data_IF_380980593789
#
_entry.id   IF_380980593789
#
_cell.length_a   1.000
_cell.length_b   1.000
_cell.length_c   1.000
_cell.angle_alpha   90.00
_cell.angle_beta   90.00
_cell.angle_gamma   90.00
#
_symmetry.space_group_name_H-M   'P 1'
#
loop_
_entity.id
_entity.type
_entity.pdbx_description
1 polymer ?
#
# COMPACT_ATOMS: atom_id res chain seq x y z
N UNK A 1 -17.71 1.54 34.91
CA UNK A 1 -16.60 1.82 34.22
C UNK A 1 -17.43 2.25 32.69
N UNK A 2 -16.48 2.56 31.42
CA UNK A 2 -16.49 3.63 30.37
C UNK A 2 -17.12 2.14 29.38
N UNK A 3 -17.85 2.69 28.57
CA UNK A 3 -17.59 1.36 27.24
C UNK A 3 -17.44 1.80 26.29
N UNK A 4 -16.27 1.60 25.86
CA UNK A 4 -15.64 1.75 24.11
C UNK A 4 -15.89 0.70 23.48
N UNK A 5 -16.70 0.90 22.26
CA UNK A 5 -16.75 0.67 21.12
C UNK A 5 -15.50 0.44 19.83
N UNK A 6 -15.31 -0.68 18.93
CA UNK A 6 -14.19 -0.67 17.99
C UNK A 6 -15.14 -1.31 16.83
N UNK A 7 -15.09 -0.69 16.13
CA UNK A 7 -15.17 -1.10 14.46
C UNK A 7 -14.21 -0.83 13.46
N UNK A 8 -14.28 -2.04 12.09
CA UNK A 8 -13.10 -1.57 11.11
C UNK A 8 -13.64 -1.36 9.89
N UNK A 9 -12.92 -0.86 9.03
CA UNK A 9 -13.11 -0.55 7.98
C UNK A 9 -12.70 -0.41 6.88
N UNK A 10 -12.16 -1.74 5.71
CA UNK A 10 -11.46 -1.77 4.66
C UNK A 10 -11.45 -0.67 3.36
N UNK A 11 -10.79 -0.76 2.98
CA UNK A 11 -10.48 0.34 1.60
C UNK A 11 -11.11 -0.41 0.36
N UNK A 12 -12.00 -0.64 -0.49
CA UNK A 12 -12.17 -0.82 -1.80
C UNK A 12 -11.84 0.02 -2.79
N UNK A 13 -11.96 -0.58 -3.85
CA UNK A 13 -11.83 0.68 -5.24
C UNK A 13 -12.87 0.75 -5.81
N UNK A 14 -12.88 1.04 -7.29
CA UNK A 14 -14.34 1.35 -7.89
C UNK A 14 -15.43 0.10 -7.91
N UNK A 15 -14.36 -1.05 -7.87
CA UNK A 15 -15.20 -2.08 -8.14
C UNK A 15 -15.43 -2.84 -6.77
N UNK A 16 -15.74 -1.96 -5.75
CA UNK A 16 -16.50 -2.61 -4.37
C UNK A 16 -15.48 -3.74 -3.39
N UNK A 17 -14.06 -3.94 -4.43
CA UNK A 17 -13.37 -5.23 -4.14
C UNK A 17 -12.00 -4.51 -3.48
N UNK A 18 -11.65 -5.14 -2.41
CA UNK A 18 -9.95 -4.83 -2.07
C UNK A 18 -9.08 -5.07 -2.99
N UNK A 19 -7.78 -4.27 -3.09
CA UNK A 19 -6.78 -4.76 -3.58
C UNK A 19 -6.02 -6.08 -3.34
N UNK A 20 -6.33 -7.14 -3.59
CA UNK A 20 -5.94 -8.10 -3.39
C UNK A 20 -6.38 -9.47 -4.61
N UNK A 21 -5.52 -10.62 -4.40
CA UNK A 21 -5.98 -11.39 -5.85
C UNK A 21 -7.69 -12.28 -5.52
N UNK A 22 -8.53 -11.40 -6.92
CA UNK A 22 -9.64 -12.19 -6.53
C UNK A 22 -10.29 -13.82 -6.03
N UNK A 23 -8.76 -14.64 -6.06
CA UNK A 23 -9.21 -16.66 -5.72
C UNK A 23 -9.33 -15.75 -4.30
N UNK A 24 -8.64 -14.88 -3.37
CA UNK A 24 -8.74 -14.85 -2.07
C UNK A 24 -10.28 -14.39 -1.25
N UNK A 25 -10.81 -14.16 -2.19
CA UNK A 25 -11.96 -13.78 -2.10
C UNK A 25 -13.62 -14.40 -2.11
N UNK A 26 -13.14 -15.27 -2.79
CA UNK A 26 -14.51 -16.04 -2.93
C UNK A 26 -15.23 -16.28 -1.35
N UNK A 27 -16.59 -16.42 -1.51
CA UNK A 27 -17.56 -16.33 -0.76
C UNK A 27 -17.23 -15.07 0.04
N UNK A 28 -16.85 -14.24 -0.22
CA UNK A 28 -16.68 -12.88 0.77
C UNK A 28 -17.46 -11.69 -0.23
N UNK A 29 -18.10 -11.24 0.67
CA UNK A 29 -19.15 -9.70 0.20
C UNK A 29 -18.12 -8.55 0.58
N UNK A 30 -18.02 -7.30 0.28
CA UNK A 30 -17.34 -6.06 0.30
C UNK A 30 -18.71 -5.43 0.05
N UNK A 31 -18.88 -4.34 1.05
CA UNK A 31 -19.64 -3.11 0.83
C UNK A 31 -18.73 -1.98 0.93
N UNK A 32 -19.31 -0.71 0.07
CA UNK A 32 -18.65 0.69 0.07
C UNK A 32 -18.55 0.84 1.71
N UNK A 33 -17.88 1.86 2.61
CA UNK A 33 -17.77 1.99 3.74
C UNK A 33 -18.55 3.28 3.89
N UNK A 34 -18.86 4.43 3.51
CA UNK A 34 -19.72 4.82 3.30
C UNK A 34 -21.53 3.97 3.82
N UNK A 35 -21.64 3.21 2.66
CA UNK A 35 -23.05 2.49 2.78
C UNK A 35 -23.07 1.58 4.37
N UNK A 36 -22.00 1.63 4.91
CA UNK A 36 -22.05 0.93 6.59
C UNK A 36 -22.18 1.98 7.20
N UNK A 37 -22.05 2.96 6.93
CA UNK A 37 -21.63 4.13 8.10
C UNK A 37 -22.90 4.41 9.20
N UNK A 38 -24.89 4.27 8.12
CA UNK A 38 -25.39 4.17 8.87
C UNK A 38 -25.91 3.49 10.18
N UNK A 39 -25.15 2.21 10.03
CA UNK A 39 -25.27 1.07 10.64
C UNK A 39 -24.48 1.06 11.96
N UNK A 40 -23.55 1.36 12.02
CA UNK A 40 -22.42 1.89 13.24
C UNK A 40 -22.76 3.17 13.68
N UNK A 41 -22.97 4.12 12.78
CA UNK A 41 -23.83 5.61 13.84
C UNK A 41 -24.93 4.69 14.93
N UNK A 42 -25.74 3.92 14.65
CA UNK A 42 -26.76 3.10 15.32
C UNK A 42 -25.47 2.22 16.89
N UNK A 43 -24.92 1.77 16.74
CA UNK A 43 -23.86 1.07 17.56
C UNK A 43 -23.05 2.57 18.21
N UNK A 44 -22.77 3.35 18.15
CA UNK A 44 -22.26 4.80 18.52
C UNK A 44 -23.39 5.27 20.08
N UNK A 45 -24.84 4.75 19.92
CA UNK A 45 -25.64 5.66 20.58
C UNK A 45 -25.68 4.17 21.99
N UNK A 46 -25.27 3.31 21.94
CA UNK A 46 -24.52 2.32 22.68
C UNK A 46 -23.29 2.37 23.62
N UNK A 47 -22.26 3.31 23.37
CA UNK A 47 -21.00 3.77 23.75
C UNK A 47 -20.86 4.90 24.74
N UNK A 48 -20.40 4.56 25.58
CA UNK A 48 -19.43 6.34 25.90
C UNK A 48 -18.61 6.62 25.19
N UNK A 49 -17.64 5.36 24.27
CA UNK A 49 -16.45 6.00 23.65
C UNK A 49 -16.45 5.31 22.52
N UNK A 50 -16.30 5.86 21.24
CA UNK A 50 -16.55 5.34 20.07
C UNK A 50 -15.32 5.63 19.32
N UNK A 51 -14.63 3.90 18.71
CA UNK A 51 -13.42 4.04 18.16
C UNK A 51 -13.18 3.29 16.77
N UNK A 52 -12.60 3.87 15.44
CA UNK A 52 -12.63 3.50 14.23
C UNK A 52 -11.00 2.97 14.17
N UNK A 53 -10.93 1.44 13.79
CA UNK A 53 -10.22 0.84 13.50
C UNK A 53 -9.77 0.61 12.10
N UNK A 54 -9.53 1.92 10.89
CA UNK A 54 -9.44 1.59 9.63
C UNK A 54 -8.42 1.50 8.86
N UNK A 55 -8.30 0.78 7.83
CA UNK A 55 -7.63 0.42 6.46
C UNK A 55 -8.02 1.12 5.58
N UNK A 56 -8.78 2.69 5.50
CA UNK A 56 -8.99 3.08 4.48
C UNK A 56 -8.45 4.53 3.86
N UNK A 57 -7.42 4.76 4.51
CA UNK A 57 -6.29 6.06 3.96
C UNK A 57 -6.61 6.78 4.39
N UNK A 58 -5.84 7.99 4.99
CA UNK A 58 -5.92 9.52 5.70
C UNK A 58 -6.76 10.03 4.96
N UNK A 59 -6.78 10.12 3.56
CA UNK A 59 -8.35 10.91 2.46
C UNK A 59 -9.54 10.42 2.98
N UNK A 60 -9.63 9.22 3.25
CA UNK A 60 -10.69 8.29 3.34
C UNK A 60 -11.45 8.41 4.90
N UNK A 61 -10.32 8.25 5.76
CA UNK A 61 -10.19 8.33 7.20
C UNK A 61 -11.19 9.77 7.28
N UNK A 62 -10.55 10.66 6.60
CA UNK A 62 -11.18 12.07 6.52
C UNK A 62 -12.55 12.05 6.25
N UNK A 63 -12.87 11.57 5.21
CA UNK A 63 -14.00 11.59 5.24
C UNK A 63 -15.17 10.79 5.69
N UNK A 64 -14.45 10.06 6.29
CA UNK A 64 -15.29 9.44 7.33
C UNK A 64 -15.56 10.14 8.61
N UNK A 65 -14.81 10.80 9.13
CA UNK A 65 -14.73 11.81 10.49
C UNK A 65 -15.93 12.63 9.88
N UNK A 66 -15.59 13.85 8.89
CA UNK A 66 -16.75 14.57 8.31
C UNK A 66 -18.38 13.96 8.00
N UNK A 67 -18.50 11.87 8.08
CA UNK A 67 -19.86 11.94 8.02
C UNK A 67 -20.24 11.08 9.43
N UNK A 68 -19.50 10.66 10.45
CA UNK A 68 -19.49 9.94 11.54
C UNK A 68 -19.08 10.77 12.59
N UNK A 69 -19.19 12.25 12.71
CA UNK A 69 -19.47 12.66 14.11
C UNK A 69 -19.30 12.15 15.47
N UNK A 70 -19.67 11.06 15.87
CA UNK A 70 -19.55 10.06 16.39
C UNK A 70 -18.78 9.42 17.19
N UNK A 71 -17.45 9.41 15.92
CA UNK A 71 -16.28 9.13 16.30
C UNK A 71 -15.34 10.16 17.28
N UNK A 72 -14.57 9.68 18.73
CA UNK A 72 -13.88 10.13 19.03
C UNK A 72 -12.11 10.37 18.34
N UNK A 73 -12.18 8.40 18.19
CA UNK A 73 -10.41 8.49 17.47
C UNK A 73 -10.82 7.42 16.18
N UNK A 74 -10.33 7.81 15.23
CA UNK A 74 -10.01 7.32 14.25
C UNK A 74 -8.26 6.31 14.07
N UNK A 75 -7.99 5.11 14.57
CA UNK A 75 -6.78 4.69 14.17
C UNK A 75 -6.34 4.19 12.55
N UNK A 76 -6.24 5.19 11.98
CA UNK A 76 -5.97 4.43 10.24
C UNK A 76 -4.74 4.09 9.70
N UNK A 77 -4.54 3.47 8.52
CA UNK A 77 -4.00 2.55 8.33
C UNK A 77 -3.68 2.29 6.38
N UNK A 78 -3.20 2.28 5.75
CA UNK A 78 -3.05 1.62 4.28
C UNK A 78 -2.16 2.94 3.10
N UNK A 79 -2.24 4.02 3.47
CA UNK A 79 -1.55 5.41 2.97
C UNK A 79 -0.24 5.65 3.06
N UNK A 80 -0.17 4.36 4.61
CA UNK A 80 1.22 4.51 5.32
C UNK A 80 1.93 6.35 5.57
N UNK A 81 0.38 7.17 6.00
CA UNK A 81 0.89 8.59 6.18
C UNK A 81 1.56 8.50 7.30
N UNK A 82 2.69 9.29 7.75
CA UNK A 82 2.97 9.64 8.98
C UNK A 82 2.46 10.45 9.69
N UNK A 83 1.81 10.81 10.36
CA UNK A 83 1.47 12.19 10.79
C UNK A 83 1.66 12.34 12.13
N UNK A 84 2.48 13.24 11.92
CA UNK A 84 3.32 14.30 13.04
C UNK A 84 2.79 14.99 14.24
N UNK A 85 1.88 15.66 13.80
CA UNK A 85 0.89 16.97 14.71
C UNK A 85 -0.13 16.06 14.27
N UNK A 86 -0.87 16.27 15.56
CA UNK A 86 -2.34 15.69 15.81
C UNK A 86 -3.49 16.21 14.66
N UNK A 87 -4.28 15.20 14.07
CA UNK A 87 -4.82 15.92 12.77
C UNK A 87 -6.21 15.57 13.58
N UNK A 88 -7.25 16.37 13.49
CA UNK A 88 -8.69 16.95 13.86
C UNK A 88 -9.24 16.91 12.50
N UNK A 89 -10.34 16.28 12.34
CA UNK A 89 -11.68 16.48 10.82
C UNK A 89 -12.87 16.35 11.87
N UNK A 90 -13.96 17.70 12.33
CA UNK A 90 -14.67 17.55 12.46
C UNK A 90 -15.23 17.05 14.15
N UNK A 91 -14.24 16.99 14.74
CA UNK A 91 -13.83 16.77 16.05
C UNK A 91 -13.54 15.43 16.54
N UNK A 92 -13.35 14.82 15.21
CA UNK A 92 -12.60 13.53 15.77
C UNK A 92 -10.86 13.22 15.41
N UNK A 93 -10.16 12.82 16.35
CA UNK A 93 -9.06 12.63 16.02
C UNK A 93 -8.70 11.62 15.44
N UNK A 94 -7.72 11.27 13.84
CA UNK A 94 -7.25 11.02 13.14
C UNK A 94 -5.62 10.73 13.18
N UNK A 95 -4.96 9.51 13.56
CA UNK A 95 -3.76 8.99 13.95
C UNK A 95 -3.40 7.91 12.90
N UNK A 96 -2.38 7.94 12.35
CA UNK A 96 -1.35 7.27 11.25
C UNK A 96 -0.15 7.13 11.90
N UNK A 97 0.40 5.99 11.70
CA UNK A 97 2.15 6.17 12.77
C UNK A 97 3.12 5.63 11.21
N UNK A 98 2.70 6.08 9.87
CA UNK A 98 3.25 5.32 8.72
C UNK A 98 3.20 3.49 8.36
N UNK A 99 4.26 3.19 8.34
CA UNK A 99 4.78 1.64 8.18
C UNK A 99 5.97 1.03 8.35
N UNK A 100 6.10 -0.04 8.44
CA UNK A 100 7.44 -0.95 8.68
C UNK A 100 8.10 -0.55 10.18
N UNK A 101 7.19 -0.39 11.30
CA UNK A 101 6.98 -0.61 12.46
C UNK A 101 8.02 0.71 13.03
N UNK A 102 8.35 1.77 11.73
CA UNK A 102 9.38 3.06 12.10
C UNK A 102 9.01 3.87 13.24
N UNK A 103 7.56 4.10 13.43
CA UNK A 103 6.88 4.50 14.78
C UNK A 103 5.43 3.72 15.17
N UNK A 104 5.28 4.65 16.37
CA UNK A 104 4.00 4.10 17.09
C UNK A 104 3.34 5.12 17.52
N UNK A 105 2.02 5.52 16.86
CA UNK A 105 0.88 6.28 17.28
C UNK A 105 0.29 6.23 18.65
N UNK A 106 0.43 6.99 19.70
CA UNK A 106 0.26 6.85 21.23
C UNK A 106 -0.90 8.14 20.82
N UNK A 107 -2.08 7.61 21.22
CA UNK A 107 -3.65 8.01 21.21
C UNK A 107 -3.54 8.09 22.90
N UNK A 108 -3.85 9.26 23.23
CA UNK A 108 -4.67 9.47 24.58
C UNK A 108 -6.04 10.15 25.16
N UNK A 109 -6.78 9.58 25.66
CA UNK A 109 -7.97 10.22 25.77
C UNK A 109 -8.29 10.15 27.63
N UNK A 110 -8.45 11.32 28.19
CA UNK A 110 -8.60 12.17 29.54
C UNK A 110 -10.05 12.04 29.82
N UNK A 111 -10.68 11.66 30.98
CA UNK A 111 -12.52 11.43 31.09
C UNK A 111 -12.11 11.97 32.99
N UNK A 112 -13.10 12.95 32.60
CA UNK A 112 -13.64 13.36 33.85
C UNK A 112 -15.40 12.77 34.30
N UNK A 113 -15.49 12.04 35.33
CA UNK A 113 -16.32 10.79 35.11
C UNK A 113 -16.48 9.81 33.73
N UNK A 114 -17.56 9.94 33.25
CA UNK A 114 -17.87 9.78 32.07
C UNK A 114 -17.68 10.49 30.84
N UNK A 115 -17.45 11.99 31.26
CA UNK A 115 -17.17 12.90 30.47
C UNK A 115 -15.70 12.96 29.46
N UNK A 116 -15.49 12.64 28.09
CA UNK A 116 -14.30 13.06 27.49
C UNK A 116 -13.97 14.24 27.54
N UNK A 117 -12.78 14.87 28.16
CA UNK A 117 -12.78 15.94 28.33
C UNK A 117 -11.37 16.50 27.51
N UNK A 118 -10.55 15.32 27.24
CA UNK A 118 -9.06 16.00 26.39
C UNK A 118 -8.58 14.47 25.29
N UNK A 119 -8.18 14.50 24.16
CA UNK A 119 -7.91 14.25 23.24
C UNK A 119 -6.64 14.03 22.64
N UNK A 120 -5.35 13.70 22.95
CA UNK A 120 -4.40 13.98 22.04
C UNK A 120 -3.90 12.97 21.33
N UNK A 121 -2.29 13.11 20.63
CA UNK A 121 -2.27 12.18 19.61
C UNK A 121 -0.58 12.48 19.72
N UNK A 122 0.39 11.21 20.07
CA UNK A 122 1.67 11.73 20.03
C UNK A 122 2.26 10.12 19.04
N UNK A 123 3.27 10.31 17.87
CA UNK A 123 3.82 10.02 16.77
C UNK A 123 5.39 9.16 18.07
N UNK A 124 5.89 8.14 18.09
CA UNK A 124 6.65 7.78 18.59
C UNK A 124 7.86 7.32 17.80
N UNK A 125 9.04 7.83 17.74
CA UNK A 125 10.04 7.02 17.04
C UNK A 125 10.47 5.64 17.50
N UNK A 126 10.38 4.60 16.88
CA UNK A 126 10.62 3.30 17.43
C UNK A 126 12.12 2.61 17.30
N UNK A 127 12.93 3.38 16.11
CA UNK A 127 14.70 3.46 16.17
C UNK A 127 15.47 3.32 17.46
N UNK A 128 14.67 4.10 18.31
CA UNK A 128 15.55 4.41 19.57
C UNK A 128 15.13 3.72 20.77
N UNK A 129 13.99 3.34 20.69
CA UNK A 129 13.88 1.89 22.45
C UNK A 129 15.14 1.23 22.04
N UNK A 130 15.14 0.89 23.14
CA UNK A 130 16.53 0.12 23.32
C UNK A 130 16.60 -0.72 23.02
N UNK A 131 15.80 -1.73 24.31
CA UNK A 131 15.97 -3.29 24.49
C UNK A 131 14.36 -3.62 24.14
N UNK A 132 14.67 -4.85 23.41
CA UNK A 132 13.56 -6.02 22.85
C UNK A 132 13.09 -6.16 24.02
N UNK A 133 11.59 -6.67 23.84
CA UNK A 133 11.19 -7.72 25.18
C UNK A 133 11.79 -9.07 24.51
N UNK A 134 12.43 -9.81 25.78
CA UNK A 134 13.47 -10.82 25.31
C UNK A 134 12.38 -12.27 24.77
N UNK A 135 10.92 -12.45 25.59
CA UNK A 135 10.49 -13.63 25.10
C UNK A 135 9.80 -13.27 23.64
N UNK A 136 9.91 -12.41 23.01
CA UNK A 136 9.38 -11.46 21.84
C UNK A 136 10.39 -12.04 20.91
N UNK A 137 11.67 -11.16 21.50
CA UNK A 137 12.64 -11.95 20.54
C UNK A 137 13.45 -13.07 20.12
N UNK A 138 13.25 -13.50 21.19
CA UNK A 138 13.37 -15.52 20.83
C UNK A 138 12.17 -16.05 20.02
N UNK A 139 10.99 -15.23 20.44
CA UNK A 139 9.89 -16.48 19.44
C UNK A 139 10.28 -15.40 17.94
N UNK A 140 10.91 -14.27 17.62
CA UNK A 140 10.97 -13.91 16.45
C UNK A 140 12.30 -14.86 15.68
N UNK A 141 13.58 -15.11 16.75
CA UNK A 141 14.61 -15.58 16.40
C UNK A 141 14.57 -16.93 15.83
N UNK A 142 13.35 -18.11 16.61
CA UNK A 142 12.50 -19.04 16.16
C UNK A 142 12.32 -19.21 14.98
N UNK A 143 11.37 -18.09 14.72
CA UNK A 143 10.36 -18.33 13.43
C UNK A 143 11.33 -17.58 12.23
N UNK A 144 12.61 -16.85 12.31
CA UNK A 144 13.84 -16.57 11.42
C UNK A 144 14.15 -17.29 10.96
N UNK A 145 14.80 -18.47 12.46
CA UNK A 145 15.85 -19.49 12.12
C UNK A 145 15.23 -20.76 11.17
N UNK A 146 14.31 -20.75 10.85
CA UNK A 146 13.46 -21.65 10.02
C UNK A 146 14.07 -21.93 8.70
N UNK A 147 14.58 -23.43 8.52
CA UNK A 147 15.51 -23.54 6.97
C UNK A 147 14.54 -22.72 5.70
N UNK A 148 13.18 -22.82 6.02
CA UNK A 148 12.79 -22.28 4.02
C UNK A 148 13.07 -20.87 3.95
N UNK A 149 13.40 -20.66 4.77
CA UNK A 149 13.74 -18.57 4.79
C UNK A 149 15.05 -19.03 5.38
N UNK A 150 16.13 -19.51 5.42
CA UNK A 150 17.81 -19.39 5.32
C UNK A 150 18.17 -20.05 4.07
N UNK A 151 16.97 -20.46 2.77
CA UNK A 151 16.96 -20.90 1.86
C UNK A 151 17.96 -20.04 0.78
N UNK A 152 19.02 -19.94 0.35
CA UNK A 152 19.27 -18.98 -0.97
C UNK A 152 18.92 -19.56 -1.98
N UNK A 153 18.24 -17.87 -2.67
CA UNK A 153 17.60 -18.10 -4.10
C UNK A 153 18.10 -17.83 -4.90
N UNK A 154 19.45 -17.02 -4.41
CA UNK A 154 20.17 -15.88 -5.23
C UNK A 154 21.23 -15.12 -4.67
N UNK A 155 22.12 -14.24 -5.30
CA UNK A 155 23.11 -13.50 -5.18
C UNK A 155 22.86 -12.27 -6.14
N UNK A 156 22.96 -10.99 -4.69
CA UNK A 156 23.00 -9.54 -5.41
C UNK A 156 24.74 -9.05 -5.44
N UNK A 157 24.98 -9.25 -6.84
CA UNK A 157 26.52 -8.55 -7.07
C UNK A 157 26.30 -7.42 -6.32
N UNK A 158 26.06 -6.26 -6.06
CA UNK A 158 26.56 -5.00 -5.43
C UNK A 158 24.81 -4.31 -4.74
N UNK A 159 24.94 -3.33 -3.92
CA UNK A 159 24.53 -2.98 -3.20
C UNK A 159 23.15 -2.12 -3.77
N UNK A 160 22.10 -2.71 -3.64
CA UNK A 160 20.83 -2.16 -4.54
C UNK A 160 20.43 -1.10 -3.40
N UNK A 161 20.66 0.40 -3.12
CA UNK A 161 20.21 1.56 -2.39
C UNK A 161 19.03 2.05 -2.08
N UNK A 162 18.39 1.50 -3.42
CA UNK A 162 17.48 2.44 -4.01
C UNK A 162 16.63 1.98 -3.94
N UNK A 163 14.95 2.02 -3.89
CA UNK A 163 13.57 1.35 -4.09
C UNK A 163 13.24 0.45 -5.08
N UNK A 164 13.84 1.93 -6.41
CA UNK A 164 13.79 1.84 -7.80
C UNK A 164 14.79 0.42 -8.42
N UNK A 165 15.96 0.49 -7.67
CA UNK A 165 16.97 -0.61 -7.48
C UNK A 165 16.59 -2.13 -7.39
N UNK A 166 16.07 -2.46 -6.56
CA UNK A 166 15.25 -3.27 -5.93
C UNK A 166 13.86 -3.75 -7.07
N UNK A 167 13.23 -2.85 -6.92
CA UNK A 167 11.54 -2.76 -7.98
C UNK A 167 11.87 -3.45 -9.58
N UNK A 168 13.61 -2.81 -10.09
CA UNK A 168 14.29 -3.48 -11.24
C UNK A 168 14.50 -4.83 -11.18
N UNK A 169 15.23 -5.33 -10.09
CA UNK A 169 15.48 -6.43 -10.49
C UNK A 169 14.40 -7.55 -9.96
N UNK A 170 13.81 -7.12 -9.54
CA UNK A 170 12.30 -7.88 -9.08
C UNK A 170 11.07 -7.82 -10.30
N UNK A 171 11.05 -7.22 -10.87
CA UNK A 171 10.34 -7.18 -12.24
C UNK A 171 11.03 -7.58 -13.41
N UNK A 172 12.37 -7.58 -13.56
CA UNK A 172 13.31 -8.55 -14.41
C UNK A 172 12.85 -9.77 -14.48
N UNK A 173 13.29 -10.60 -12.73
CA UNK A 173 12.81 -11.52 -12.35
C UNK A 173 11.45 -12.07 -13.01
N UNK A 174 10.72 -11.38 -12.52
CA UNK A 174 8.90 -11.90 -12.32
C UNK A 174 9.14 -12.02 -14.66
N UNK A 175 9.84 -11.13 -15.20
CA UNK A 175 9.70 -11.18 -17.20
C UNK A 175 10.54 -12.44 -17.33
N UNK A 176 11.41 -12.80 -16.92
CA UNK A 176 12.18 -13.73 -17.19
C UNK A 176 11.69 -15.29 -16.88
N UNK A 177 11.57 -15.20 -15.56
CA UNK A 177 11.05 -16.48 -14.81
C UNK A 177 9.59 -16.63 -15.97
N UNK A 178 8.89 -16.74 -16.50
CA UNK A 178 8.05 -16.43 -17.74
C UNK A 178 8.27 -16.45 -19.23
N UNK A 179 9.65 -15.51 -19.35
CA UNK A 179 10.01 -15.52 -20.28
C UNK A 179 8.78 -14.33 -21.14
N UNK A 180 8.85 -13.14 -20.51
CA UNK A 180 7.85 -12.49 -21.16
C UNK A 180 8.56 -11.71 -21.96
N UNK A 181 7.85 -10.88 -22.79
CA UNK A 181 8.67 -9.46 -23.28
C UNK A 181 8.55 -7.83 -22.42
N UNK A 182 7.95 -8.11 -21.74
CA UNK A 182 7.57 -6.41 -20.16
C UNK A 182 6.77 -7.46 -18.80
N UNK A 183 7.52 -6.43 -18.23
CA UNK A 183 7.01 -6.80 -16.44
C UNK A 183 6.20 -5.20 -16.07
N UNK A 184 5.09 -5.23 -15.25
CA UNK A 184 4.54 -4.21 -14.61
C UNK A 184 4.38 -4.76 -13.44
N UNK A 185 5.01 -4.05 -12.21
CA UNK A 185 4.71 -4.40 -11.04
C UNK A 185 4.41 -2.98 -10.16
N UNK A 186 3.37 -3.00 -9.23
CA UNK A 186 2.40 -1.60 -8.58
C UNK A 186 3.77 -1.55 -7.93
N UNK A 187 3.75 -0.31 -7.22
CA UNK A 187 4.70 0.22 -6.64
C UNK A 187 5.13 0.19 -5.14
N UNK A 188 3.69 0.33 -4.75
CA UNK A 188 2.85 -0.35 -3.32
C UNK A 188 3.44 -2.41 -3.04
N UNK A 189 3.62 -2.84 -4.11
CA UNK A 189 4.18 -4.04 -3.81
C UNK A 189 5.28 -4.65 -3.56
N UNK A 190 6.71 -3.34 -3.89
CA UNK A 190 8.13 -3.33 -3.89
C UNK A 190 7.75 -3.36 -2.29
N UNK A 191 8.20 -3.90 -1.10
CA UNK A 191 8.32 -4.02 0.26
C UNK A 191 9.83 -4.10 0.42
N UNK A 192 10.64 -4.05 0.04
CA UNK A 192 11.98 -3.47 0.29
C UNK A 192 12.33 -2.30 -0.26
N UNK A 193 13.20 -1.47 0.42
CA UNK A 193 13.60 0.06 0.23
C UNK A 193 15.40 -0.44 -0.26
N UNK A 194 15.81 -1.49 -0.25
CA UNK A 194 17.42 -1.70 -0.08
C UNK A 194 17.89 -3.03 -0.20
N UNK A 195 18.41 -3.69 -0.62
CA UNK A 195 19.05 -5.13 -0.83
C UNK A 195 20.78 -5.28 -0.86
N UNK A 196 21.31 -5.52 0.11
CA UNK A 196 22.59 -5.18 0.11
C UNK A 196 23.33 -6.54 -0.38
N UNK A 197 24.73 -6.07 -1.02
CA UNK A 197 25.46 -7.40 -1.72
C UNK A 197 25.49 -8.65 -0.80
N UNK A 198 25.51 -9.64 -1.99
CA UNK A 198 25.66 -11.15 -0.81
C UNK A 198 24.50 -11.61 -1.31
N UNK A 199 24.27 -13.00 -0.41
CA UNK A 199 23.01 -14.04 -0.49
C UNK A 199 21.94 -13.57 -0.53
N UNK A 200 20.68 -13.39 -1.44
CA UNK A 200 19.54 -13.48 -1.56
C UNK A 200 19.07 -14.66 -0.74
N UNK A 201 18.26 -14.52 0.59
CA UNK A 201 17.38 -15.60 1.19
C UNK A 201 16.11 -15.55 0.77
N UNK A 202 15.44 -16.74 1.03
CA UNK A 202 13.68 -16.68 0.94
C UNK A 202 13.07 -15.73 1.74
N UNK A 203 13.43 -15.72 3.01
CA UNK A 203 13.05 -14.50 3.77
C UNK A 203 13.29 -12.79 3.75
N UNK A 204 14.24 -12.44 2.57
CA UNK A 204 14.28 -11.68 2.02
C UNK A 204 13.04 -11.10 1.14
N UNK A 205 12.65 -11.51 0.31
CA UNK A 205 11.65 -12.49 -0.85
C UNK A 205 10.27 -12.37 -0.16
N UNK A 206 10.41 -12.61 0.63
CA UNK A 206 8.88 -13.50 1.62
C UNK A 206 7.82 -12.29 1.24
N UNK A 207 8.11 -11.12 1.36
CA UNK A 207 7.08 -9.73 1.51
C UNK A 207 6.95 -9.47 -0.10
N UNK A 208 7.46 -10.16 -1.03
CA UNK A 208 7.28 -10.01 -2.73
C UNK A 208 6.19 -11.43 -2.88
N UNK A 209 5.67 -12.43 -2.41
CA UNK A 209 5.20 -13.59 -1.89
C UNK A 209 3.53 -13.41 -2.73
N UNK A 210 3.99 -13.45 -4.43
CA UNK A 210 2.84 -13.51 -5.26
C UNK A 210 2.99 -14.14 -6.37
N UNK A 211 1.45 -14.32 -6.97
CA UNK A 211 1.29 -14.97 -8.97
C UNK A 211 2.16 -14.13 -9.34
N UNK A 212 2.57 -14.78 -10.86
CA UNK A 212 2.68 -14.18 -11.34
C UNK A 212 1.72 -14.33 -12.31
N UNK A 213 0.85 -12.88 -12.87
CA UNK A 213 -0.15 -13.19 -14.06
C UNK A 213 0.60 -12.96 -15.10
N UNK A 214 0.25 -13.65 -16.45
CA UNK A 214 0.87 -13.33 -17.76
C UNK A 214 -0.27 -13.09 -18.79
N UNK A 215 -0.30 -11.66 -18.99
CA UNK A 215 -0.98 -11.44 -20.23
C UNK A 215 -0.48 -11.05 -21.55
N UNK A 216 -1.38 -11.66 -22.83
CA UNK A 216 -0.86 -11.05 -24.24
C UNK A 216 -1.39 -9.86 -24.66
N UNK A 217 -1.08 -9.03 -24.65
CA UNK A 217 -1.35 -7.52 -25.09
C UNK A 217 -0.49 -6.93 -25.79
N UNK A 218 -1.10 -6.26 -26.68
CA UNK A 218 -0.87 -5.12 -28.43
C UNK A 218 -0.40 -3.68 -27.76
N UNK A 219 0.39 -2.83 -28.01
CA UNK A 219 0.96 -1.70 -27.52
C UNK A 219 -0.76 -0.63 -27.28
N UNK A 220 -1.32 -0.95 -28.10
CA UNK A 220 -2.76 0.01 -27.67
C UNK A 220 -3.04 -0.16 -26.37
N UNK A 221 -3.16 -1.61 -26.11
CA UNK A 221 -3.59 -1.80 -24.65
C UNK A 221 -2.97 -1.65 -23.38
N UNK A 222 -1.44 -1.59 -23.51
CA UNK A 222 -0.18 -1.47 -22.70
C UNK A 222 -0.30 0.20 -22.57
N UNK A 223 -0.86 1.14 -24.07
CA UNK A 223 -0.70 2.48 -23.59
C UNK A 223 -2.17 2.61 -22.70
N UNK A 224 -3.35 2.22 -22.98
CA UNK A 224 -4.60 2.49 -22.46
C UNK A 224 -4.33 2.04 -20.87
N UNK A 225 -3.47 1.33 -20.21
CA UNK A 225 -3.20 1.17 -19.26
C UNK A 225 -2.64 2.26 -18.06
N UNK A 226 -1.32 2.33 -19.42
CA UNK A 226 -0.41 3.51 -18.55
C UNK A 226 -1.80 4.59 -18.70
N UNK A 227 -2.42 5.26 -19.63
CA UNK A 227 -2.79 6.58 -19.81
C UNK A 227 -3.74 6.63 -18.16
N UNK A 228 -4.47 5.31 -18.15
CA UNK A 228 -5.79 5.09 -17.42
C UNK A 228 -5.31 4.98 -16.03
N UNK A 229 -3.84 4.47 -15.55
CA UNK A 229 -3.26 4.73 -14.57
C UNK A 229 -2.66 6.08 -13.98
N UNK A 230 -1.72 6.95 -15.41
CA UNK A 230 -1.31 8.24 -14.60
C UNK A 230 -2.57 9.44 -14.93
N UNK A 231 -3.41 9.08 -15.67
CA UNK A 231 -4.53 10.23 -15.45
C UNK A 231 -5.45 10.21 -14.51
N UNK A 232 -5.63 8.62 -13.51
CA UNK A 232 -6.51 8.70 -12.13
C UNK A 232 -6.29 9.74 -11.56
N UNK A 233 -5.49 10.89 -11.41
CA UNK A 233 -5.06 11.76 -10.12
C UNK A 233 -5.51 13.14 -10.88
N UNK A 234 -6.53 13.35 -10.46
CA UNK A 234 -7.27 14.41 -10.92
C UNK A 234 -6.53 15.96 -10.63
N UNK A 235 -5.35 16.13 -9.71
CA UNK A 235 -4.57 16.87 -9.47
C UNK A 235 -3.73 17.13 -10.78
N UNK A 236 -3.56 18.23 -11.58
CA UNK A 236 -2.09 17.83 -12.30
C UNK A 236 -0.91 17.24 -11.70
N UNK A 237 -0.50 18.01 -10.75
CA UNK A 237 0.76 17.96 -9.93
C UNK A 237 0.94 16.77 -9.08
N UNK A 238 -0.11 16.06 -9.26
CA UNK A 238 0.05 14.70 -8.65
C UNK A 238 -0.13 13.36 -8.98
N UNK A 239 -0.21 13.82 -10.64
CA UNK A 239 0.32 12.59 -11.95
C UNK A 239 0.89 11.67 -11.52
N UNK A 240 1.30 10.72 -11.41
CA UNK A 240 1.92 9.36 -11.58
C UNK A 240 1.58 7.88 -11.88
N UNK A 241 2.83 7.26 -12.28
CA UNK A 241 2.48 6.23 -12.12
C UNK A 241 2.79 4.86 -11.41
N UNK A 242 1.97 4.20 -11.20
CA UNK A 242 2.08 3.30 -10.24
C UNK A 242 2.68 2.08 -10.28
N UNK A 243 3.36 1.86 -11.41
CA UNK A 243 4.42 0.65 -11.90
C UNK A 243 5.44 0.80 -12.53
N UNK A 244 6.35 -0.03 -11.60
CA UNK A 244 7.93 -0.46 -12.08
C UNK A 244 7.41 -1.38 -13.52
N UNK A 245 8.27 -0.81 -14.67
CA UNK A 245 8.48 -1.66 -15.78
C UNK A 245 9.89 -2.42 -16.12
N UNK A 246 9.68 -3.52 -16.69
CA UNK A 246 11.10 -4.26 -17.10
C UNK A 246 11.11 -4.28 -18.81
N UNK A 247 12.22 -4.58 -19.42
CA UNK A 247 11.82 -5.28 -21.02
C UNK A 247 12.03 -3.87 -21.58
N UNK A 248 11.70 -2.86 -21.24
CA UNK A 248 12.05 -1.72 -22.03
C UNK A 248 11.82 -0.73 -21.14
N UNK A 249 11.17 0.56 -22.13
CA UNK A 249 10.73 1.73 -21.20
C UNK A 249 9.80 2.64 -22.20
N UNK A 250 8.82 3.42 -21.51
CA UNK A 250 8.13 4.31 -22.28
C UNK A 250 7.99 5.81 -21.60
N UNK A 251 7.39 6.34 -22.62
CA UNK A 251 7.31 8.39 -22.85
C UNK A 251 5.85 8.53 -22.75
N UNK A 252 5.73 9.20 -21.69
CA UNK A 252 4.22 9.57 -21.86
C UNK A 252 3.67 11.30 -22.08
N UNK A 253 3.74 11.26 -23.58
CA UNK A 253 3.43 12.35 -24.15
C UNK A 253 1.65 13.46 -23.35
N UNK A 254 1.98 14.78 -23.22
CA UNK A 254 0.68 15.02 -21.95
C UNK A 254 0.24 16.07 -22.81
N UNK A 255 -0.85 17.08 -22.60
CA UNK A 255 -1.26 17.95 -23.35
C UNK A 255 -1.02 19.09 -22.27
N UNK A 256 -1.36 20.57 -22.70
CA UNK A 256 -0.93 21.46 -21.95
C UNK A 256 -2.08 21.26 -20.52
N UNK A 257 -2.86 20.82 -19.88
CA UNK A 257 -3.48 20.29 -19.08
C UNK A 257 -2.70 19.25 -17.96
N UNK A 258 -1.51 18.89 -18.64
CA UNK A 258 -0.36 17.95 -18.20
C UNK A 258 -0.93 16.29 -17.87
N UNK A 259 -2.73 16.17 -19.04
CA UNK A 259 -2.95 14.96 -19.31
C UNK A 259 -2.30 13.77 -19.96
N UNK A 260 -1.86 12.90 -19.80
CA UNK A 260 -1.60 11.79 -20.63
C UNK A 260 -2.18 11.91 -21.97
N UNK A 261 -1.77 12.25 -22.98
CA UNK A 261 -2.81 11.89 -24.32
C UNK A 261 -2.37 10.54 -25.66
N UNK A 262 -0.58 10.27 -24.94
CA UNK A 262 0.23 9.04 -25.94
C UNK A 262 1.14 8.31 -25.09
N UNK A 263 1.65 7.54 -25.37
CA UNK A 263 2.62 6.51 -24.63
C UNK A 263 3.39 5.79 -25.73
N UNK A 264 4.54 6.73 -25.88
CA UNK A 264 5.41 5.88 -26.85
C UNK A 264 6.54 4.64 -26.21
N UNK A 265 6.48 3.08 -26.91
CA UNK A 265 6.76 2.24 -25.82
C UNK A 265 8.55 2.20 -26.44
N UNK A 266 9.33 1.59 -25.98
CA UNK A 266 10.98 1.30 -26.44
C UNK A 266 11.09 -0.27 -25.87
N UNK A 267 11.77 -0.79 -26.47
CA UNK A 267 12.30 -1.85 -26.14
C UNK A 267 13.64 -1.66 -25.48
N UNK A 268 14.55 -2.86 -24.88
CA UNK A 268 15.58 -2.91 -24.02
C UNK A 268 16.75 -1.78 -24.47
N UNK A 269 16.99 -2.12 -25.88
CA UNK A 269 17.83 -1.36 -26.82
C UNK A 269 17.21 -0.02 -27.05
N UNK A 270 16.30 0.16 -27.01
CA UNK A 270 15.71 1.89 -27.19
C UNK A 270 15.40 2.18 -28.49
N UNK A 271 15.04 1.20 -29.42
CA UNK A 271 14.40 0.97 -30.29
C UNK A 271 12.71 0.97 -30.23
N UNK A 272 12.13 2.65 -30.90
CA UNK A 272 10.67 2.56 -30.81
C UNK A 272 9.70 1.48 -31.07
N UNK A 273 8.81 0.86 -30.35
CA UNK A 273 7.69 0.04 -30.88
C UNK A 273 6.52 0.80 -31.68
N UNK A 274 6.64 0.13 -32.62
CA UNK A 274 5.38 0.61 -33.80
C UNK A 274 3.90 0.32 -34.43
N UNK A 275 4.13 -1.55 -34.06
CA UNK A 275 3.36 -2.43 -34.55
C UNK A 275 2.53 -2.69 -33.74
N UNK A 276 1.23 -1.71 -33.87
CA UNK A 276 0.46 -2.27 -32.97
C UNK A 276 -0.74 -3.01 -32.83
N UNK A 277 -0.45 -4.10 -33.89
CA UNK A 277 -0.97 -4.96 -33.77
C UNK A 277 0.45 -6.30 -33.19
N UNK A 278 0.86 -6.51 -33.06
CA UNK A 278 2.03 -7.14 -32.49
C UNK A 278 1.61 -7.34 -31.09
N UNK A 279 1.35 -9.00 -30.66
CA UNK A 279 1.28 -8.80 -29.03
C UNK A 279 2.36 -9.19 -28.55
N UNK A 280 2.93 -8.74 -27.41
CA UNK A 280 3.51 -8.61 -26.44
C UNK A 280 3.20 -9.74 -25.14
N UNK A 281 3.76 -10.52 -24.61
CA UNK A 281 3.86 -11.55 -23.21
C UNK A 281 4.38 -10.70 -22.09
N UNK A 282 3.33 -10.55 -21.64
CA UNK A 282 3.33 -9.35 -20.18
C UNK A 282 3.23 -10.00 -18.91
N UNK A 283 4.39 -9.87 -17.84
CA UNK A 283 3.99 -10.01 -16.37
C UNK A 283 3.44 -9.29 -15.95
N UNK A 284 2.35 -9.13 -14.88
CA UNK A 284 2.36 -8.28 -13.85
C UNK A 284 1.88 -9.15 -12.10
#
# INVERSE_FOLDING_TARGET
GLKFCFFSLIQTGANHLPATNPANLEDISFRYFKDVVPEYKRVAEECDVMIGLTHLGFANDSLLALVMPELEVIVGGHSHTVIREPKKVNGVLIGQAGSNLEYAGVTTLRFEGKKLVDKSYQLVSLKDIGTPDQEIALLVEEISNRPEFKKIIGQAAEDLTRKEDVASLMTDAMRDAVGGDFAFYNKGGVRLNELRKGEITMEKMEPFSNYIVVHEWNLNKMEDFILKDYNRGKDPGKRYINYYISGGKYEIIRNLQGEGIEVKFYDARGKRLKDKQKKYKIAF
#
